data_IF_877116305322
#
_entry.id   IF_877116305322
#
_cell.length_a   1.000
_cell.length_b   1.000
_cell.length_c   1.000
_cell.angle_alpha   90.00
_cell.angle_beta   90.00
_cell.angle_gamma   90.00
#
_symmetry.space_group_name_H-M   'P 1'
#
loop_
_entity.id
_entity.type
_entity.pdbx_description
1 polymer ?
#
# COMPACT_ATOMS: atom_id res chain seq x y z
N UNK A 1 4.41 -2.89 -30.80
CA UNK A 1 4.90 -3.95 -28.79
C UNK A 1 4.15 -3.30 -28.14
N UNK A 2 3.04 -3.46 -27.68
CA UNK A 2 1.98 -3.44 -26.34
C UNK A 2 3.45 -4.18 -25.22
N UNK A 3 3.66 -2.65 -24.79
CA UNK A 3 4.16 -3.59 -22.91
C UNK A 3 3.45 -3.73 -21.82
N UNK A 4 3.08 -5.02 -22.10
CA UNK A 4 2.40 -5.78 -20.98
C UNK A 4 3.16 -6.05 -19.85
N UNK A 5 2.24 -4.78 -18.88
CA UNK A 5 3.16 -5.05 -17.70
C UNK A 5 2.99 -6.18 -16.32
N UNK A 6 3.92 -6.74 -15.74
CA UNK A 6 3.33 -8.15 -14.88
C UNK A 6 2.88 -7.67 -13.79
N UNK A 7 2.02 -8.44 -13.44
CA UNK A 7 1.50 -7.90 -12.29
C UNK A 7 1.54 -8.99 -11.04
N UNK A 8 1.80 -8.52 -9.38
CA UNK A 8 1.68 -9.55 -8.78
C UNK A 8 1.09 -9.06 -7.61
N UNK A 9 0.62 -10.25 -6.92
CA UNK A 9 0.69 -9.62 -5.44
C UNK A 9 1.23 -9.85 -4.29
N UNK A 10 1.41 -8.94 -3.81
CA UNK A 10 2.39 -8.63 -2.37
C UNK A 10 1.90 -8.09 -1.33
N UNK A 11 2.39 -8.62 0.33
CA UNK A 11 2.13 -7.71 1.04
C UNK A 11 2.10 -5.98 1.10
N UNK A 12 1.40 -5.99 1.53
CA UNK A 12 1.49 -4.25 1.78
C UNK A 12 2.79 -3.77 2.12
N UNK A 13 3.47 -4.31 3.61
CA UNK A 13 4.58 -4.94 4.24
C UNK A 13 6.25 -4.49 3.06
N UNK A 14 5.84 -5.05 2.01
CA UNK A 14 6.96 -5.24 1.04
C UNK A 14 6.95 -3.60 -0.11
N UNK A 15 5.81 -3.09 0.17
CA UNK A 15 5.60 -1.53 -1.00
C UNK A 15 6.42 -0.45 -0.35
N UNK A 16 6.99 -0.49 -1.51
CA UNK A 16 8.26 1.01 -1.60
C UNK A 16 7.43 2.44 -1.94
N UNK A 17 7.92 3.42 -1.95
CA UNK A 17 7.75 4.59 -2.67
C UNK A 17 8.17 4.48 -4.06
N UNK A 18 7.58 5.18 -5.08
CA UNK A 18 7.69 4.33 -6.71
C UNK A 18 7.43 3.26 -7.23
N UNK A 19 6.54 2.33 -6.27
CA UNK A 19 5.82 1.38 -6.95
C UNK A 19 4.53 1.64 -7.61
N UNK A 20 3.99 1.01 -8.51
CA UNK A 20 2.92 1.49 -8.82
C UNK A 20 1.91 0.39 -8.30
N UNK A 21 1.17 0.49 -7.71
CA UNK A 21 -0.29 0.06 -6.63
C UNK A 21 -1.47 0.14 -7.36
N UNK A 22 -2.18 -1.33 -7.31
CA UNK A 22 -3.67 -0.86 -7.73
C UNK A 22 -4.47 -0.66 -6.09
N UNK A 23 -5.20 0.38 -6.48
CA UNK A 23 -6.23 0.77 -5.08
C UNK A 23 -7.17 -0.30 -5.25
N UNK A 24 -7.40 -1.43 -4.19
CA UNK A 24 -8.72 -2.20 -4.25
C UNK A 24 -10.18 -1.38 -3.99
N UNK A 25 -10.00 -0.13 -3.75
CA UNK A 25 -11.09 0.87 -3.35
C UNK A 25 -11.83 1.10 -5.27
N UNK A 26 -10.93 1.65 -5.69
CA UNK A 26 -11.47 2.34 -7.03
C UNK A 26 -10.91 1.55 -8.22
N UNK A 27 -10.13 0.32 -8.13
CA UNK A 27 -9.34 -0.16 -8.95
C UNK A 27 -8.15 0.39 -10.07
N UNK A 28 -8.17 1.83 -9.69
CA UNK A 28 -7.37 2.19 -9.99
C UNK A 28 -5.75 2.48 -10.10
N UNK A 29 -4.97 2.56 -10.76
CA UNK A 29 -3.21 2.15 -10.38
C UNK A 29 -3.07 3.62 -9.62
N UNK A 30 -1.99 3.51 -8.51
CA UNK A 30 -1.35 4.64 -7.85
C UNK A 30 0.22 4.55 -7.91
N UNK A 31 0.89 5.57 -8.36
CA UNK A 31 2.06 5.61 -7.72
C UNK A 31 2.44 6.13 -6.44
N UNK A 32 3.10 5.20 -5.47
CA UNK A 32 3.16 5.66 -4.03
C UNK A 32 4.10 6.81 -4.23
N UNK A 33 4.17 7.45 -3.74
CA UNK A 33 5.18 8.69 -3.51
C UNK A 33 5.54 9.16 -2.23
N UNK A 34 4.86 8.26 -1.28
CA UNK A 34 4.86 8.60 0.30
C UNK A 34 4.35 7.15 1.57
N UNK A 35 5.25 6.95 1.93
CA UNK A 35 4.92 5.67 3.37
C UNK A 35 4.83 6.37 4.56
N UNK A 36 3.82 6.60 5.11
CA UNK A 36 3.61 6.45 6.22
C UNK A 36 3.52 5.66 7.47
N UNK A 37 4.40 5.61 8.20
CA UNK A 37 4.08 4.70 9.56
C UNK A 37 3.75 4.94 10.57
N UNK A 38 2.04 4.64 11.00
CA UNK A 38 2.15 5.17 11.99
C UNK A 38 1.57 4.50 12.90
N UNK A 39 2.27 4.58 14.34
CA UNK A 39 1.69 3.64 15.20
C UNK A 39 0.85 4.35 16.21
N UNK A 40 -0.37 3.81 15.79
CA UNK A 40 -1.34 4.37 17.00
C UNK A 40 -0.73 3.93 18.46
N UNK A 41 -0.26 4.27 19.06
CA UNK A 41 0.11 4.52 20.75
C UNK A 41 -1.25 4.70 21.42
N UNK A 42 -1.62 3.03 21.41
CA UNK A 42 -2.71 2.93 22.65
C UNK A 42 -1.80 2.42 23.53
N UNK A 43 -1.74 3.54 24.43
CA UNK A 43 -1.43 2.98 26.02
C UNK A 43 -2.97 2.61 26.51
N UNK A 44 -2.70 1.24 26.10
CA UNK A 44 -3.34 0.27 27.44
C UNK A 44 -2.77 -0.59 27.29
N UNK A 45 -2.06 -1.14 28.55
CA UNK A 45 -1.65 -2.27 28.59
C UNK A 45 -2.15 -4.04 28.77
N UNK A 46 -1.33 -4.54 28.11
CA UNK A 46 -2.09 -6.03 26.92
C UNK A 46 -2.68 -5.91 26.05
N UNK A 47 -1.52 -6.51 24.98
CA UNK A 47 -1.52 -7.13 23.99
C UNK A 47 -1.42 -5.89 22.40
N UNK A 48 -0.18 -6.53 21.88
CA UNK A 48 -0.13 -5.49 20.28
C UNK A 48 -0.55 -4.59 19.89
N UNK A 49 1.09 -3.53 19.78
CA UNK A 49 0.92 -2.33 18.82
C UNK A 49 0.46 -2.50 17.39
N UNK A 50 -0.90 -2.17 17.49
CA UNK A 50 -1.25 -2.24 15.62
C UNK A 50 -0.68 -1.18 14.84
N UNK A 51 0.60 -1.83 14.59
CA UNK A 51 1.44 -0.70 13.45
C UNK A 51 0.72 -1.16 12.30
N UNK A 52 0.08 0.40 11.64
CA UNK A 52 -0.80 0.27 10.35
C UNK A 52 0.29 1.83 9.39
N UNK A 53 0.36 1.24 7.93
CA UNK A 53 1.02 1.70 7.11
C UNK A 53 0.25 2.39 6.50
N UNK A 54 -0.05 3.79 6.15
CA UNK A 54 -0.26 4.37 5.13
C UNK A 54 0.26 4.95 4.10
N UNK A 55 -0.25 4.11 2.23
CA UNK A 55 0.82 4.71 0.94
C UNK A 55 -0.23 5.99 0.65
N UNK A 56 0.72 6.95 0.04
CA UNK A 56 0.00 8.28 -0.61
C UNK A 56 0.03 7.71 -2.19
N UNK A 57 -0.91 7.84 -3.10
CA UNK A 57 -0.70 7.96 -4.40
C UNK A 57 -0.80 9.62 -5.05
N UNK A 58 0.40 9.75 -6.70
CA UNK A 58 0.81 10.29 -6.91
C UNK A 58 -0.63 11.75 -7.59
N UNK A 59 -2.23 10.98 -7.02
CA UNK A 59 -2.92 11.49 -7.33
C UNK A 59 -3.47 11.88 -6.48
N UNK A 60 -3.22 11.93 -5.37
CA UNK A 60 -3.99 12.29 -4.02
C UNK A 60 -4.45 11.39 -3.31
N UNK A 61 -4.97 10.24 -3.64
CA UNK A 61 -5.16 9.20 -3.42
C UNK A 61 -4.33 8.18 -1.66
N UNK A 62 -5.28 7.76 -1.15
CA UNK A 62 -4.43 7.16 0.25
C UNK A 62 -5.22 5.37 0.38
N UNK A 63 -4.22 4.77 0.68
CA UNK A 63 -4.25 3.40 1.26
C UNK A 63 -4.33 3.50 2.10
N UNK A 64 -4.80 3.21 2.91
CA UNK A 64 -4.28 2.83 4.49
C UNK A 64 -4.82 1.29 4.49
N UNK A 65 -3.42 0.52 5.15
CA UNK A 65 -3.19 -0.95 5.63
C UNK A 65 -4.52 -1.51 6.22
N UNK A 66 -4.88 -1.04 7.24
CA UNK A 66 -6.02 -1.27 7.89
C UNK A 66 -7.46 -2.19 7.40
N UNK A 67 -7.56 -0.90 5.70
CA UNK A 67 -8.79 -1.16 5.12
C UNK A 67 -8.85 -1.96 3.89
N UNK A 68 -7.69 -2.87 3.81
CA UNK A 68 -7.40 -3.66 2.84
C UNK A 68 -6.69 -4.81 3.17
N UNK A 69 -6.99 -6.16 2.59
CA UNK A 69 -6.55 -7.28 3.08
C UNK A 69 -5.21 -7.86 2.66
N UNK A 70 -4.60 -7.37 3.79
CA UNK A 70 -2.84 -7.47 3.75
C UNK A 70 -1.96 -7.63 2.30
N UNK A 71 -2.69 -7.93 1.57
CA UNK A 71 -1.83 -8.11 0.12
C UNK A 71 -2.70 -6.75 -0.92
N UNK A 72 -1.94 -6.47 -1.50
CA UNK A 72 -2.20 -5.85 -3.02
C UNK A 72 -1.43 -6.04 -4.02
N UNK A 73 -1.93 -6.16 -5.32
CA UNK A 73 -1.59 -5.70 -6.96
C UNK A 73 -0.59 -4.46 -7.06
N UNK A 74 0.56 -5.02 -7.61
CA UNK A 74 2.06 -3.89 -7.83
C UNK A 74 2.10 -4.41 -9.28
N UNK A 75 2.90 -3.49 -9.74
CA UNK A 75 3.09 -3.51 -11.31
C UNK A 75 4.41 -3.75 -11.15
N UNK A 76 4.81 -4.69 -12.01
CA UNK A 76 6.60 -5.00 -12.11
C UNK A 76 6.93 -4.21 -13.54
N UNK A 77 8.02 -3.89 -13.74
CA UNK A 77 8.70 -3.34 -14.77
C UNK A 77 9.50 -4.85 -15.18
N UNK A 78 9.18 -5.41 -16.15
CA UNK A 78 10.21 -6.76 -17.00
C UNK A 78 11.34 -5.85 -17.54
#
# INVERSE_FOLDING_TARGET
MSSEHAIEKVPLSEIREGDMLQDPKSGNWIKVTRTADTAMGITDTHSGEEHYRVYYGDGGEEIDSRFVTGVVNRQVRE
#
